data_IF_097987606393
#
_entry.id   IF_097987606393
#
_cell.length_a   1.000
_cell.length_b   1.000
_cell.length_c   1.000
_cell.angle_alpha   90.00
_cell.angle_beta   90.00
_cell.angle_gamma   90.00
#
_symmetry.space_group_name_H-M   'P 1'
#
loop_
_entity.id
_entity.type
_entity.pdbx_description
1 polymer ?
#
# COMPACT_ATOMS: atom_id res chain seq x y z
N UNK A 1 75.62 5.82 -34.44
CA UNK A 1 75.10 6.40 -34.11
C UNK A 1 73.41 6.13 -33.81
N UNK A 2 72.39 5.83 -33.42
CA UNK A 2 71.25 5.92 -33.28
C UNK A 2 70.57 5.21 -31.80
N UNK A 3 70.12 6.17 -31.25
CA UNK A 3 68.42 6.61 -30.68
C UNK A 3 68.12 5.63 -29.70
N UNK A 4 68.20 6.52 -28.19
CA UNK A 4 67.61 6.01 -26.98
C UNK A 4 66.24 6.20 -27.34
N UNK A 5 65.24 5.04 -27.00
CA UNK A 5 63.96 5.57 -26.77
C UNK A 5 63.42 5.39 -24.78
N UNK A 6 63.18 6.61 -24.73
CA UNK A 6 62.78 7.23 -23.62
C UNK A 6 61.44 6.11 -23.17
N UNK A 7 61.21 5.66 -22.57
CA UNK A 7 59.47 5.29 -22.11
C UNK A 7 59.36 5.43 -20.90
N UNK A 8 58.43 7.02 -21.04
CA UNK A 8 57.87 7.67 -19.72
C UNK A 8 56.44 6.86 -19.26
N UNK A 9 56.05 6.15 -18.45
CA UNK A 9 55.35 5.28 -17.90
C UNK A 9 54.23 6.72 -16.88
N UNK A 10 52.95 6.90 -17.51
CA UNK A 10 51.89 7.94 -16.96
C UNK A 10 51.36 6.59 -15.73
N UNK A 11 51.02 7.17 -14.53
CA UNK A 11 50.64 6.58 -13.67
C UNK A 11 49.18 7.73 -13.45
N UNK A 12 48.29 7.27 -14.02
CA UNK A 12 47.23 7.54 -13.81
C UNK A 12 46.37 6.59 -12.44
N UNK A 13 46.16 7.48 -11.85
CA UNK A 13 45.29 7.14 -10.14
C UNK A 13 43.77 6.69 -10.75
N UNK A 14 43.76 5.20 -10.87
CA UNK A 14 42.06 4.86 -11.07
C UNK A 14 40.93 5.67 -9.94
N UNK A 15 40.27 6.56 -10.00
CA UNK A 15 39.34 7.60 -9.32
C UNK A 15 38.02 5.91 -8.98
N UNK A 16 38.41 5.36 -8.08
CA UNK A 16 37.24 3.90 -7.70
C UNK A 16 36.07 4.98 -7.36
N UNK A 17 35.38 4.90 -7.81
CA UNK A 17 33.61 5.87 -7.39
C UNK A 17 33.30 4.33 -6.30
N UNK A 18 33.23 5.17 -5.33
CA UNK A 18 32.78 4.24 -4.01
C UNK A 18 30.78 4.47 -4.63
N UNK A 19 30.59 3.07 -5.15
CA UNK A 19 29.42 2.75 -5.26
C UNK A 19 29.20 2.73 -3.17
N UNK A 20 27.78 3.51 -3.06
CA UNK A 20 27.41 3.65 -2.12
C UNK A 20 26.77 2.29 -1.19
N UNK A 21 27.26 1.86 0.14
CA UNK A 21 26.65 0.60 0.36
C UNK A 21 25.20 0.60 0.31
N UNK A 22 24.72 -0.76 -0.47
CA UNK A 22 23.47 -1.09 -0.66
C UNK A 22 22.61 -0.68 1.10
N UNK A 23 21.50 -0.02 0.72
CA UNK A 23 20.62 0.63 1.46
C UNK A 23 20.28 -0.88 2.32
N UNK A 24 19.64 -0.28 4.04
CA UNK A 24 19.44 -1.46 4.33
C UNK A 24 18.06 -2.30 3.52
N UNK A 25 18.03 -3.28 3.04
CA UNK A 25 17.13 -3.97 2.24
C UNK A 25 15.98 -4.86 3.17
N UNK A 26 14.71 -4.45 3.19
CA UNK A 26 13.86 -4.83 3.75
C UNK A 26 14.00 -6.64 3.86
N UNK A 27 13.67 -7.03 5.29
CA UNK A 27 14.12 -8.27 5.50
C UNK A 27 12.89 -8.95 4.65
N UNK A 28 12.88 -10.70 4.58
CA UNK A 28 11.93 -11.18 3.54
C UNK A 28 10.85 -11.62 4.19
N UNK A 29 10.58 -11.61 5.65
CA UNK A 29 9.60 -11.40 6.42
C UNK A 29 8.46 -10.14 5.52
N UNK A 30 9.41 -9.16 6.07
CA UNK A 30 8.42 -7.56 5.79
C UNK A 30 7.95 -7.49 4.28
N UNK A 31 8.96 -7.62 3.13
CA UNK A 31 8.71 -8.41 1.75
C UNK A 31 7.75 -8.88 1.59
N UNK A 32 7.42 -10.29 2.20
CA UNK A 32 6.38 -11.02 2.41
C UNK A 32 4.85 -10.55 2.50
N UNK A 33 5.07 -9.77 3.75
CA UNK A 33 3.84 -9.61 4.35
C UNK A 33 3.43 -8.16 3.68
N UNK A 34 3.89 -7.13 2.72
CA UNK A 34 3.79 -6.29 1.98
C UNK A 34 3.24 -6.98 0.83
N UNK A 35 3.76 -7.95 0.11
CA UNK A 35 3.22 -8.31 -1.28
C UNK A 35 1.86 -9.05 -0.84
N UNK A 36 2.11 -9.54 0.14
CA UNK A 36 0.27 -10.30 0.45
C UNK A 36 -0.58 -9.61 0.22
N UNK A 37 -0.20 -8.05 1.14
CA UNK A 37 -1.20 -7.31 1.68
C UNK A 37 -1.48 -6.34 0.33
N UNK A 38 -0.55 -6.10 -0.85
CA UNK A 38 -0.87 -6.04 -2.18
C UNK A 38 -1.65 -6.44 -2.88
N UNK A 39 -1.36 -7.88 -3.09
CA UNK A 39 -2.54 -8.64 -4.05
C UNK A 39 -3.57 -8.50 -3.83
N UNK A 40 -4.44 -8.23 -2.56
CA UNK A 40 -5.59 -8.33 -2.10
C UNK A 40 -6.39 -6.57 -1.52
N UNK A 41 -5.45 -5.45 -2.08
CA UNK A 41 -6.01 -4.50 -1.48
C UNK A 41 -5.55 -3.35 -2.29
N UNK A 42 -6.67 -2.45 -2.62
CA UNK A 42 -6.26 -1.25 -3.54
C UNK A 42 -6.64 -0.25 -3.61
N UNK A 43 -6.12 1.16 -3.23
CA UNK A 43 -7.20 2.07 -3.10
C UNK A 43 -7.44 2.32 -5.02
N UNK A 44 -8.63 3.53 -4.71
CA UNK A 44 -8.96 4.23 -5.75
C UNK A 44 -8.84 5.11 -5.39
N UNK A 45 -8.90 6.80 -5.51
CA UNK A 45 -8.91 8.09 -5.54
C UNK A 45 -10.06 8.34 -5.41
N UNK A 46 -10.99 8.00 -6.65
CA UNK A 46 -12.22 8.50 -6.66
C UNK A 46 -13.21 7.19 -7.12
N UNK A 47 -14.85 7.30 -6.56
CA UNK A 47 -15.72 6.79 -6.25
C UNK A 47 -16.05 6.08 -8.27
N UNK A 48 -15.40 7.01 -9.17
CA UNK A 48 -15.96 7.38 -10.12
C UNK A 48 -15.06 6.38 -11.01
N UNK A 49 -13.72 6.19 -10.82
CA UNK A 49 -12.88 5.25 -11.16
C UNK A 49 -13.21 3.72 -11.00
N UNK A 50 -14.12 3.57 -10.00
CA UNK A 50 -15.11 2.40 -10.68
C UNK A 50 -16.05 2.11 -11.02
N UNK A 51 -17.10 3.68 -11.16
CA UNK A 51 -18.32 3.68 -12.01
C UNK A 51 -18.33 3.49 -13.35
N UNK A 52 -17.14 4.11 -14.04
CA UNK A 52 -16.67 3.79 -15.29
C UNK A 52 -16.19 2.76 -15.55
N UNK A 53 -15.54 2.14 -14.93
CA UNK A 53 -14.98 0.66 -15.14
C UNK A 53 -15.96 -0.10 -15.79
N UNK A 54 -15.90 -1.41 -16.95
CA UNK A 54 -16.28 -2.09 -16.95
C UNK A 54 -16.68 -2.96 -15.86
N UNK A 55 -17.49 -3.97 -16.00
CA UNK A 55 -18.26 -4.76 -15.29
C UNK A 55 -18.84 -5.57 -15.63
N UNK A 56 -18.90 -6.82 -14.46
CA UNK A 56 -19.67 -8.21 -15.07
C UNK A 56 -20.88 -8.24 -14.96
N UNK A 57 -21.42 -8.80 -15.99
CA UNK A 57 -23.01 -8.80 -16.08
C UNK A 57 -23.51 -9.96 -16.05
N UNK A 58 -22.82 -11.12 -16.34
CA UNK A 58 -23.38 -12.52 -15.61
C UNK A 58 -22.12 -13.21 -15.37
N UNK A 59 -22.02 -14.42 -14.76
CA UNK A 59 -21.27 -15.76 -14.34
C UNK A 59 -21.74 -16.82 -14.92
N UNK A 60 -21.22 -17.78 -16.01
CA UNK A 60 -21.88 -19.08 -15.99
C UNK A 60 -22.25 -19.54 -15.13
N UNK A 61 -23.40 -20.29 -15.42
CA UNK A 61 -23.77 -21.64 -14.05
C UNK A 61 -24.65 -21.35 -12.46
N UNK A 62 -25.00 -20.29 -12.45
CA UNK A 62 -25.77 -19.52 -11.45
C UNK A 62 -25.49 -20.52 -9.82
N UNK A 63 -24.22 -21.04 -9.36
CA UNK A 63 -24.09 -21.58 -8.35
C UNK A 63 -22.75 -21.02 -7.88
N UNK A 64 -22.34 -21.11 -6.58
CA UNK A 64 -21.44 -20.80 -6.35
C UNK A 64 -19.65 -21.00 -6.94
N UNK A 65 -19.16 -20.37 -7.52
CA UNK A 65 -18.46 -20.35 -8.19
C UNK A 65 -17.06 -20.25 -7.52
N UNK A 66 -16.60 -21.96 -7.63
CA UNK A 66 -15.20 -22.15 -6.62
C UNK A 66 -14.28 -23.03 -7.70
N UNK A 67 -14.38 -22.91 -8.94
CA UNK A 67 -13.21 -23.86 -10.02
C UNK A 67 -12.60 -22.99 -10.91
N UNK A 68 -11.19 -23.51 -11.15
CA UNK A 68 -10.87 -23.20 -12.20
C UNK A 68 -11.27 -23.44 -13.71
N UNK A 69 -12.36 -23.09 -14.09
CA UNK A 69 -12.89 -23.17 -15.61
C UNK A 69 -13.67 -22.47 -15.81
N UNK A 70 -14.50 -21.39 -14.90
CA UNK A 70 -15.62 -20.51 -14.92
C UNK A 70 -15.86 -19.33 -15.82
N UNK A 71 -16.72 -18.99 -16.90
CA UNK A 71 -16.43 -18.04 -17.77
C UNK A 71 -17.27 -16.76 -17.44
N UNK A 72 -17.20 -15.52 -17.60
CA UNK A 72 -17.70 -14.46 -17.36
C UNK A 72 -18.12 -13.84 -18.03
N UNK A 73 -19.31 -13.38 -18.42
CA UNK A 73 -19.79 -11.77 -19.13
C UNK A 73 -19.20 -10.44 -18.87
N UNK A 74 -18.58 -9.80 -19.43
CA UNK A 74 -18.52 -8.06 -18.76
C UNK A 74 -19.03 -7.62 -19.81
N UNK A 75 -19.39 -5.89 -19.78
CA UNK A 75 -19.75 -4.87 -20.74
C UNK A 75 -18.74 -3.63 -20.49
N UNK A 76 -18.40 -3.17 -21.20
CA UNK A 76 -17.57 -2.26 -21.42
C UNK A 76 -16.06 -1.92 -22.29
N UNK A 77 -15.48 -1.16 -21.99
CA UNK A 77 -14.01 -1.26 -22.83
C UNK A 77 -13.53 -2.26 -22.32
N UNK A 78 -12.82 -3.03 -23.11
CA UNK A 78 -11.77 -4.05 -22.46
C UNK A 78 -10.70 -4.46 -23.37
N UNK A 79 -8.98 -3.73 -23.76
CA UNK A 79 -8.32 -3.80 -24.38
C UNK A 79 -8.18 -5.52 -24.38
N UNK A 80 -8.26 -6.04 -25.55
CA UNK A 80 -7.88 -7.68 -26.02
C UNK A 80 -6.51 -7.53 -26.06
N UNK A 81 -5.53 -6.00 -26.40
CA UNK A 81 -4.14 -6.96 -26.12
C UNK A 81 -3.42 -6.80 -24.50
N UNK A 82 -4.24 -6.70 -23.34
CA UNK A 82 -3.92 -6.73 -21.87
C UNK A 82 -4.93 -8.33 -21.44
N UNK A 83 -4.45 -9.36 -21.72
CA UNK A 83 -4.67 -10.41 -21.44
C UNK A 83 -5.79 -10.74 -20.15
N UNK A 84 -5.04 -9.98 -19.15
CA UNK A 84 -5.28 -9.96 -17.52
C UNK A 84 -5.98 -9.06 -17.10
N UNK A 85 -7.15 -9.39 -16.52
CA UNK A 85 -7.93 -8.01 -15.77
C UNK A 85 -7.93 -8.45 -14.05
N UNK A 86 -7.81 -7.60 -12.99
CA UNK A 86 -8.42 -8.11 -11.51
C UNK A 86 -10.22 -7.63 -11.51
N UNK A 87 -10.34 -8.70 -10.74
CA UNK A 87 -12.38 -8.13 -10.54
C UNK A 87 -11.96 -7.77 -9.22
N UNK A 88 -12.69 -6.75 -9.03
CA UNK A 88 -12.89 -6.07 -7.83
C UNK A 88 -14.47 -5.54 -7.30
N UNK A 89 -14.30 -5.19 -5.66
CA UNK A 89 -15.73 -4.67 -5.43
C UNK A 89 -15.45 -3.35 -4.78
N UNK A 90 -16.50 -2.51 -4.88
CA UNK A 90 -16.53 -1.33 -3.83
C UNK A 90 -16.43 -2.01 -2.22
N UNK A 91 -15.43 -1.21 -2.06
CA UNK A 91 -15.46 -1.89 -0.62
C UNK A 91 -15.35 -0.70 0.36
N UNK A 92 -14.80 -0.75 1.23
CA UNK A 92 -14.90 0.48 2.70
C UNK A 92 -14.10 1.87 2.16
N UNK A 93 -15.31 2.93 2.27
CA UNK A 93 -14.91 4.25 1.99
C UNK A 93 -13.92 4.98 3.21
N UNK A 94 -12.72 5.44 2.59
CA UNK A 94 -12.12 6.39 3.94
C UNK A 94 -12.24 7.78 3.75
N UNK A 95 -12.62 7.82 4.62
CA UNK A 95 -12.64 9.50 5.07
C UNK A 95 -11.53 10.21 6.05
N UNK A 96 -11.22 10.90 6.21
CA UNK A 96 -10.65 11.69 7.33
C UNK A 96 -11.16 12.43 8.47
N UNK A 97 -10.86 11.45 9.46
CA UNK A 97 -11.36 12.00 10.83
C UNK A 97 -11.38 13.24 11.52
N UNK A 98 -10.84 14.69 10.70
CA UNK A 98 -10.88 15.85 11.63
C UNK A 98 -11.65 16.70 10.31
N UNK A 99 -11.16 16.50 9.00
CA UNK A 99 -11.72 17.10 7.68
C UNK A 99 -13.26 16.49 7.35
N UNK A 100 -13.39 15.17 7.60
CA UNK A 100 -14.62 14.43 6.40
C UNK A 100 -14.41 14.30 5.50
N UNK A 101 -13.30 14.80 4.53
CA UNK A 101 -12.31 14.78 3.22
C UNK A 101 -12.85 13.15 2.75
N UNK A 102 -13.21 12.87 1.80
CA UNK A 102 -13.14 11.70 0.77
C UNK A 102 -11.79 11.69 0.64
N UNK A 103 -11.05 10.45 1.20
CA UNK A 103 -9.73 10.10 0.96
C UNK A 103 -9.08 9.28 -0.19
N UNK A 104 -10.45 7.96 -0.06
CA UNK A 104 -10.37 7.20 -1.25
C UNK A 104 -11.39 6.04 -0.76
N UNK A 105 -11.43 4.95 -1.99
CA UNK A 105 -11.87 4.06 -1.49
C UNK A 105 -11.33 2.49 -1.80
N UNK A 106 -11.46 1.21 -0.58
CA UNK A 106 -10.76 -0.36 -0.63
C UNK A 106 -11.46 -0.76 -2.06
N UNK A 107 -10.90 -0.86 -2.92
CA UNK A 107 -11.10 -2.37 -3.90
C UNK A 107 -10.89 -3.33 -3.09
N UNK A 108 -12.11 -4.38 -2.92
CA UNK A 108 -11.79 -5.23 -2.43
C UNK A 108 -11.31 -6.56 -3.85
N UNK A 109 -10.41 -7.57 -3.76
CA UNK A 109 -10.17 -8.06 -4.27
C UNK A 109 -11.04 -9.47 -4.68
N UNK A 110 -12.09 -9.57 -5.53
CA UNK A 110 -12.65 -10.38 -5.92
C UNK A 110 -12.26 -11.77 -6.42
N UNK A 111 -11.35 -11.81 -7.84
CA UNK A 111 -10.33 -12.78 -8.67
C UNK A 111 -9.76 -11.85 -9.90
N UNK A 112 -9.14 -12.71 -10.71
CA UNK A 112 -8.85 -12.40 -11.72
C UNK A 112 -9.23 -12.98 -12.96
N UNK A 113 -9.72 -12.53 -13.98
CA UNK A 113 -9.69 -13.19 -15.51
C UNK A 113 -9.26 -13.08 -16.62
N UNK A 114 -9.51 -14.12 -17.81
CA UNK A 114 -8.24 -13.48 -18.84
C UNK A 114 -9.64 -13.03 -19.83
N UNK A 115 -9.19 -12.21 -20.37
CA UNK A 115 -9.76 -11.65 -21.24
C UNK A 115 -10.26 -13.36 -22.78
N UNK A 116 -10.88 -13.55 -23.27
CA UNK A 116 -10.58 -14.54 -24.52
C UNK A 116 -11.42 -13.72 -25.33
N UNK A 117 -12.78 -13.43 -25.84
CA UNK A 117 -13.32 -12.70 -26.87
C UNK A 117 -14.03 -11.90 -26.86
N UNK A 118 -14.08 -10.73 -27.70
CA UNK A 118 -14.75 -9.78 -28.12
C UNK A 118 -16.56 -9.83 -28.26
N UNK A 119 -17.36 -9.46 -28.08
CA UNK A 119 -18.43 -8.83 -28.33
C UNK A 119 -19.50 -8.31 -27.36
N UNK A 120 -20.82 -8.41 -27.73
CA UNK A 120 -21.50 -7.22 -27.12
C UNK A 120 -21.65 -7.51 -25.54
N UNK A 121 -21.39 -8.88 -25.28
CA UNK A 121 -20.77 -8.84 -23.77
C UNK A 121 -18.96 -9.31 -24.12
N UNK A 122 -17.70 -9.31 -23.65
CA UNK A 122 -16.87 -9.85 -23.61
C UNK A 122 -17.14 -10.94 -22.95
N UNK A 123 -16.34 -12.33 -22.89
CA UNK A 123 -16.28 -13.26 -22.42
C UNK A 123 -14.67 -13.00 -21.72
N UNK A 124 -14.45 -13.55 -20.60
CA UNK A 124 -13.48 -13.63 -19.98
C UNK A 124 -13.14 -14.99 -19.17
N UNK A 125 -12.27 -15.72 -18.97
CA UNK A 125 -11.98 -17.07 -18.24
C UNK A 125 -11.39 -16.80 -16.84
N UNK A 126 -12.17 -17.13 -15.80
CA UNK A 126 -11.75 -17.00 -14.38
C UNK A 126 -10.58 -17.91 -14.17
N UNK A 127 -9.47 -16.67 -13.62
CA UNK A 127 -8.35 -17.41 -13.11
C UNK A 127 -7.61 -17.78 -11.83
N UNK A 128 -8.47 -16.90 -10.65
CA UNK A 128 -8.30 -17.18 -9.68
C UNK A 128 -10.05 -16.50 -8.62
N UNK A 129 -10.45 -17.03 -7.66
CA UNK A 129 -11.41 -16.79 -7.13
C UNK A 129 -11.12 -16.30 -5.69
N UNK A 130 -11.31 -14.98 -4.99
CA UNK A 130 -10.85 -14.85 -3.36
C UNK A 130 -12.59 -15.13 -2.62
N UNK A 131 -13.36 -14.20 -4.01
CA UNK A 131 -15.01 -14.39 -3.19
C UNK A 131 -15.61 -14.27 -4.48
N UNK A 132 -16.79 -14.94 -4.30
CA UNK A 132 -18.19 -15.08 -4.87
C UNK A 132 -18.14 -13.74 -6.23
N UNK A 133 -17.80 -14.56 -7.61
CA UNK A 133 -18.10 -13.13 -8.54
C UNK A 133 -19.89 -12.90 -8.41
N UNK A 134 -20.24 -11.50 -8.30
CA UNK A 134 -21.55 -10.89 -8.82
C UNK A 134 -21.27 -10.14 -9.83
N UNK A 135 -23.18 -9.94 -10.47
CA UNK A 135 -23.14 -9.15 -11.40
C UNK A 135 -22.73 -7.88 -10.65
N UNK A 136 -22.36 -6.94 -11.56
CA UNK A 136 -22.12 -5.30 -11.05
C UNK A 136 -20.33 -5.30 -10.55
N UNK A 137 -20.24 -6.47 -10.10
CA UNK A 137 -18.16 -6.47 -10.15
C UNK A 137 -17.39 -5.80 -11.54
N UNK A 138 -16.60 -5.25 -10.78
CA UNK A 138 -15.62 -3.98 -11.32
C UNK A 138 -14.22 -4.78 -11.93
N UNK A 139 -14.24 -4.57 -13.25
CA UNK A 139 -12.94 -5.42 -14.03
C UNK A 139 -11.86 -3.86 -13.80
N UNK A 140 -10.92 -4.45 -13.32
CA UNK A 140 -9.90 -3.12 -13.52
C UNK A 140 -8.49 -3.84 -14.21
N UNK A 141 -7.71 -3.20 -15.20
CA UNK A 141 -6.38 -3.37 -15.43
C UNK A 141 -5.40 -3.53 -13.83
N UNK A 142 -5.36 -4.66 -14.42
CA UNK A 142 -4.16 -5.17 -13.26
C UNK A 142 -2.82 -4.27 -13.83
N UNK A 143 -2.70 -3.55 -12.08
CA UNK A 143 -1.85 -2.49 -12.15
C UNK A 143 -0.31 -3.29 -12.23
N UNK A 144 0.51 -2.57 -12.50
CA UNK A 144 1.70 -2.76 -12.13
C UNK A 144 2.64 -3.23 -10.73
N UNK A 145 3.28 -4.10 -10.30
CA UNK A 145 3.49 -4.69 -9.35
C UNK A 145 4.51 -4.03 -8.86
N UNK A 146 4.10 -2.99 -7.20
CA UNK A 146 5.22 -2.63 -6.58
C UNK A 146 6.13 -3.47 -6.32
N UNK A 147 7.73 -3.09 -7.15
CA UNK A 147 8.95 -3.78 -6.22
C UNK A 147 9.18 -3.33 -4.83
N UNK A 148 8.80 -4.17 -4.23
CA UNK A 148 9.07 -4.30 -2.69
C UNK A 148 10.36 -4.23 -2.23
N UNK A 149 11.09 -4.42 -3.17
CA UNK A 149 12.77 -4.71 -2.87
C UNK A 149 13.05 -3.55 -3.22
N UNK A 150 12.32 -2.71 -4.12
CA UNK A 150 13.54 -1.54 -4.42
C UNK A 150 12.58 -0.54 -3.64
N UNK A 151 12.31 -0.64 -2.25
CA UNK A 151 11.50 0.62 -1.25
C UNK A 151 13.02 1.01 -0.88
N UNK A 152 13.23 2.19 -1.30
CA UNK A 152 14.15 2.87 -0.57
C UNK A 152 13.93 3.65 0.19
N UNK A 153 15.08 3.82 1.69
CA UNK A 153 14.63 4.79 2.11
C UNK A 153 14.82 5.84 2.00
N UNK A 154 14.02 6.80 1.92
CA UNK A 154 14.07 8.38 1.55
C UNK A 154 15.45 9.12 2.06
N UNK A 155 16.19 9.68 1.43
CA UNK A 155 17.04 10.76 2.29
C UNK A 155 16.73 11.96 2.86
N UNK A 156 15.92 12.65 2.31
CA UNK A 156 14.82 13.23 3.19
C UNK A 156 13.30 13.75 2.86
N UNK A 157 12.82 13.85 4.26
CA UNK A 157 11.36 13.51 3.71
C UNK A 157 10.73 15.06 4.20
N UNK A 158 9.42 15.32 3.75
CA UNK A 158 8.92 16.61 5.13
C UNK A 158 8.36 16.07 6.28
N UNK A 159 8.27 17.00 7.08
CA UNK A 159 7.74 16.58 8.54
C UNK A 159 6.02 16.51 8.13
N UNK A 160 5.37 14.79 8.31
CA UNK A 160 4.23 14.66 8.54
C UNK A 160 3.74 14.00 9.63
N UNK A 161 2.29 14.60 9.74
CA UNK A 161 2.01 14.00 11.15
C UNK A 161 -0.07 13.52 10.69
N UNK A 162 -0.32 12.59 11.35
CA UNK A 162 -1.90 12.42 10.94
C UNK A 162 -1.88 10.98 11.98
N UNK A 163 -3.07 10.17 11.29
CA UNK A 163 -3.70 9.37 12.20
C UNK A 163 -3.70 8.08 11.43
N UNK A 164 -3.57 6.80 12.18
CA UNK A 164 -3.97 5.45 11.53
C UNK A 164 -5.41 5.25 11.82
N UNK A 165 -6.01 5.54 10.41
CA UNK A 165 -7.41 5.13 10.55
C UNK A 165 -8.52 3.54 9.99
N UNK A 166 -7.57 2.43 9.48
CA UNK A 166 -8.00 1.38 9.50
C UNK A 166 -7.02 0.42 9.59
N UNK A 167 -7.45 -0.88 9.48
CA UNK A 167 -6.46 -2.01 9.85
C UNK A 167 -7.60 -3.12 8.68
N UNK A 168 -7.02 -3.12 7.22
CA UNK A 168 -7.95 -3.40 6.35
C UNK A 168 -8.08 -4.90 6.60
N UNK A 169 -8.38 -5.79 7.34
CA UNK A 169 -8.79 -7.14 7.64
C UNK A 169 -9.53 -7.03 8.98
N UNK A 170 -9.96 -5.54 9.76
CA UNK A 170 -10.74 -5.74 10.97
C UNK A 170 -10.66 -6.25 11.67
N UNK A 171 -8.92 -6.50 12.10
CA UNK A 171 -8.56 -7.08 13.69
C UNK A 171 -8.81 -6.04 14.81
N UNK A 172 -8.89 -6.14 15.53
CA UNK A 172 -9.47 -5.32 17.01
C UNK A 172 -7.94 -4.62 17.71
N UNK A 173 -7.00 -5.52 17.31
CA UNK A 173 -5.85 -4.68 17.98
C UNK A 173 -4.67 -5.01 16.53
N UNK A 174 -3.76 -3.61 16.63
CA UNK A 174 -2.84 -3.46 15.36
C UNK A 174 -1.28 -4.54 15.95
N UNK A 175 -0.82 -5.57 14.88
CA UNK A 175 0.18 -6.30 15.74
C UNK A 175 1.57 -5.86 14.94
N UNK A 176 2.88 -6.42 15.19
CA UNK A 176 3.70 -6.10 14.19
C UNK A 176 3.53 -7.11 12.59
N UNK A 177 4.08 -6.11 11.53
CA UNK A 177 3.74 -7.16 10.61
C UNK A 177 2.29 -6.94 9.69
N UNK A 178 1.21 -6.09 10.52
CA UNK A 178 -0.28 -5.97 10.13
C UNK A 178 0.16 -4.60 9.14
N UNK A 179 -0.79 -4.63 8.07
CA UNK A 179 -0.72 -3.77 7.37
C UNK A 179 -1.41 -2.42 8.05
N UNK A 180 -1.77 -1.53 8.07
CA UNK A 180 -2.65 -0.27 8.53
C UNK A 180 -2.84 1.09 7.74
N UNK A 181 -3.97 1.75 7.47
CA UNK A 181 -4.49 2.66 6.56
C UNK A 181 -4.16 3.97 7.15
N UNK A 182 -3.09 5.56 6.56
CA UNK A 182 -2.79 6.81 7.32
C UNK A 182 -3.91 7.05 6.56
N UNK A 183 -3.97 8.41 6.96
CA UNK A 183 -4.95 9.75 6.58
C UNK A 183 -4.10 10.52 5.25
N UNK A 184 -2.64 10.40 5.38
CA UNK A 184 -2.02 11.26 4.81
C UNK A 184 -1.56 10.49 3.67
N UNK A 185 -1.14 10.96 2.48
CA UNK A 185 -0.57 10.20 1.04
C UNK A 185 0.59 11.08 0.78
N UNK A 186 0.67 11.00 -0.78
CA UNK A 186 1.82 11.74 -1.70
C UNK A 186 1.27 13.56 -1.53
N UNK A 187 -0.04 13.58 -1.68
CA UNK A 187 -0.94 15.51 -1.23
C UNK A 187 0.41 15.84 0.08
N UNK A 188 0.47 15.20 1.07
CA UNK A 188 1.06 15.79 2.38
C UNK A 188 2.13 15.08 2.28
N UNK A 189 3.10 14.70 1.79
CA UNK A 189 4.11 14.80 1.54
C UNK A 189 5.04 13.17 1.92
N UNK A 190 4.32 12.22 2.34
CA UNK A 190 4.50 10.98 2.57
C UNK A 190 5.34 10.41 0.89
N UNK A 191 6.16 9.64 1.16
CA UNK A 191 7.39 8.98 0.73
C UNK A 191 7.32 7.53 1.32
N UNK A 192 7.09 6.50 -0.03
CA UNK A 192 7.36 5.16 -0.02
C UNK A 192 8.73 4.42 0.97
N UNK A 193 8.56 3.66 1.27
CA UNK A 193 10.01 3.64 2.37
C UNK A 193 10.22 4.82 3.05
N UNK A 194 9.76 5.48 3.30
CA UNK A 194 9.70 6.44 4.98
C UNK A 194 9.18 5.82 6.03
N UNK A 195 9.63 5.93 7.36
CA UNK A 195 9.38 5.38 8.37
C UNK A 195 9.11 6.75 9.59
N UNK A 196 7.88 6.10 10.41
CA UNK A 196 7.08 7.14 10.74
C UNK A 196 7.05 6.33 12.45
N UNK A 197 7.38 6.96 13.28
CA UNK A 197 7.00 6.91 14.51
C UNK A 197 5.43 6.92 14.82
N UNK A 198 4.96 6.24 15.73
CA UNK A 198 3.78 5.61 16.15
C UNK A 198 3.53 6.88 17.71
N UNK A 199 2.75 7.26 17.96
CA UNK A 199 2.28 8.10 19.22
C UNK A 199 1.31 8.01 19.83
N UNK A 200 0.99 7.54 21.04
CA UNK A 200 -0.27 6.96 21.96
C UNK A 200 -0.25 8.57 22.59
N UNK A 201 -1.45 8.73 22.92
CA UNK A 201 -2.10 9.60 23.52
C UNK A 201 -1.95 9.33 24.78
N UNK A 202 -1.44 10.24 25.76
CA UNK A 202 -1.72 9.62 27.20
C UNK A 202 -3.19 9.80 27.78
N UNK A 203 -3.62 9.07 28.55
CA UNK A 203 -4.91 8.93 29.40
C UNK A 203 -5.00 10.31 29.97
N UNK A 204 -6.24 10.45 30.15
CA UNK A 204 -6.50 11.53 31.38
C UNK A 204 -7.20 10.56 32.25
N UNK A 205 -6.46 11.20 33.46
CA UNK A 205 -6.80 10.29 34.94
C UNK A 205 -7.36 11.38 35.98
N UNK A 206 -8.04 10.58 36.77
CA UNK A 206 -8.08 11.85 37.57
C UNK A 206 -7.31 11.26 38.72
N UNK A 207 -6.93 12.64 39.54
CA UNK A 207 -6.00 12.11 40.49
C UNK A 207 -6.72 12.25 41.72
N UNK A 208 -6.34 11.27 42.29
CA UNK A 208 -6.97 11.00 43.46
C UNK A 208 -6.98 12.02 44.69
N UNK A 209 -5.52 12.57 45.35
CA UNK A 209 -5.41 13.64 45.87
C UNK A 209 -6.19 14.62 45.65
N UNK A 210 -5.38 15.18 44.54
CA UNK A 210 -6.08 16.48 44.01
C UNK A 210 -7.90 16.75 43.84
N UNK A 211 -8.35 15.06 43.27
CA UNK A 211 -9.45 15.17 42.26
C UNK A 211 -9.34 16.03 40.85
N UNK A 212 -8.37 16.41 40.59
CA UNK A 212 -8.08 17.22 39.00
C UNK A 212 -8.02 15.61 37.89
N UNK A 213 -8.55 16.44 36.81
CA UNK A 213 -7.90 15.45 36.08
C UNK A 213 -6.75 16.25 35.28
N UNK A 214 -5.58 14.93 35.20
CA UNK A 214 -4.44 15.34 35.00
C UNK A 214 -4.00 14.18 33.55
N UNK A 215 -3.72 14.61 32.69
CA UNK A 215 -2.82 14.31 31.22
C UNK A 215 -1.92 13.44 31.34
N UNK A 216 -1.47 12.21 31.10
CA UNK A 216 -0.34 11.24 31.05
C UNK A 216 0.12 11.93 29.70
N UNK A 217 1.93 11.42 29.96
CA UNK A 217 2.31 12.23 28.64
C UNK A 217 2.29 11.36 28.02
N UNK A 218 2.53 11.94 26.23
CA UNK A 218 2.57 11.34 24.91
C UNK A 218 3.37 10.17 25.13
N UNK A 219 3.29 9.03 24.75
CA UNK A 219 4.23 7.97 24.47
C UNK A 219 4.79 7.59 23.30
N UNK A 220 6.16 7.07 23.00
CA UNK A 220 6.07 6.51 21.71
C UNK A 220 5.33 4.98 21.41
N UNK A 221 4.97 4.53 20.77
CA UNK A 221 4.32 2.80 21.03
C UNK A 221 4.63 2.07 19.30
N UNK A 222 5.44 2.59 18.35
CA UNK A 222 5.60 2.12 17.77
C UNK A 222 6.68 2.40 16.47
N UNK A 223 6.74 1.83 15.32
CA UNK A 223 7.47 2.52 13.94
C UNK A 223 6.13 1.81 12.77
N UNK A 224 5.98 2.30 11.63
CA UNK A 224 5.84 2.18 10.40
C UNK A 224 6.38 2.34 9.54
N UNK A 225 6.69 1.50 8.23
CA UNK A 225 6.93 1.49 7.39
C UNK A 225 6.31 2.07 6.27
N UNK A 226 6.12 3.42 5.62
CA UNK A 226 4.98 3.14 4.53
C UNK A 226 5.58 2.49 3.27
N UNK A 227 4.96 1.97 2.25
CA UNK A 227 5.41 0.79 1.15
C UNK A 227 4.28 1.22 0.13
N UNK A 228 2.81 2.44 0.07
CA UNK A 228 2.29 2.24 -0.65
C UNK A 228 2.38 3.92 -0.30
N UNK A 229 2.04 4.68 -1.37
CA UNK A 229 1.48 6.40 -1.09
C UNK A 229 0.32 6.98 -2.32
N UNK A 230 -1.01 6.65 -2.16
CA UNK A 230 -1.89 7.09 -2.74
C UNK A 230 -1.86 8.86 -2.87
N UNK A 231 -3.02 9.38 -3.23
CA UNK A 231 -2.64 11.00 -3.39
C UNK A 231 -3.04 11.72 -1.86
N UNK A 232 -3.95 10.87 -1.29
CA UNK A 232 -4.59 11.48 -0.08
C UNK A 232 -4.31 10.63 0.97
N UNK A 233 -4.06 9.52 0.98
CA UNK A 233 -3.79 8.12 2.07
C UNK A 233 -2.79 7.45 1.68
N UNK A 234 -2.46 6.19 2.83
CA UNK A 234 -1.20 5.53 2.49
C UNK A 234 -1.08 4.07 3.01
N UNK A 235 -0.72 3.48 2.92
CA UNK A 235 -0.67 1.74 3.63
C UNK A 235 0.48 2.18 4.09
N UNK A 236 1.17 1.55 4.91
CA UNK A 236 1.89 1.41 5.64
C UNK A 236 2.14 0.14 6.82
N UNK A 237 3.30 -0.80 6.68
CA UNK A 237 3.45 -2.03 7.66
C UNK A 237 4.19 -1.64 8.96
N UNK A 238 3.80 -2.15 10.28
CA UNK A 238 3.82 -2.06 11.37
C UNK A 238 5.15 -2.65 11.54
N UNK A 239 6.28 -1.98 11.88
CA UNK A 239 7.55 -2.83 11.93
C UNK A 239 8.03 -3.04 13.51
N UNK A 240 7.49 -2.61 13.97
CA UNK A 240 7.48 -2.24 15.76
C UNK A 240 6.14 -2.14 17.18
N UNK A 241 6.06 -2.77 17.74
CA UNK A 241 4.91 -2.29 18.90
C UNK A 241 5.28 -2.78 20.10
N UNK A 242 5.83 -1.43 20.93
CA UNK A 242 6.19 -0.77 22.44
C UNK A 242 4.74 -1.00 23.55
N UNK A 243 3.48 -0.82 22.66
CA UNK A 243 2.47 -0.98 23.33
C UNK A 243 1.57 -1.21 22.07
N UNK A 244 0.26 -1.68 22.38
CA UNK A 244 -0.83 -2.34 21.59
C UNK A 244 -1.33 -0.54 20.96
N UNK A 245 -0.93 -0.84 19.51
CA UNK A 245 -1.62 0.09 18.33
C UNK A 245 -3.00 0.09 18.14
N UNK A 246 -3.27 1.17 18.17
CA UNK A 246 -5.00 1.03 17.56
C UNK A 246 -5.34 2.47 16.63
N UNK A 247 -6.36 1.95 16.03
CA UNK A 247 -7.05 3.03 15.15
C UNK A 247 -7.45 4.54 15.91
N UNK A 248 -7.13 5.52 15.43
CA UNK A 248 -6.69 6.97 15.81
C UNK A 248 -5.59 7.00 16.62
N UNK A 249 -4.98 6.18 17.09
CA UNK A 249 -3.20 6.51 17.28
C UNK A 249 -2.23 7.78 16.32
N UNK A 250 -1.83 8.41 16.83
CA UNK A 250 -0.96 9.75 16.22
C UNK A 250 0.14 8.76 15.99
N UNK A 251 0.72 9.05 14.02
CA UNK A 251 1.66 9.16 14.11
C UNK A 251 2.60 10.38 13.13
N UNK A 252 4.03 10.72 13.48
CA UNK A 252 4.44 11.65 12.76
C UNK A 252 5.94 10.93 12.24
N UNK A 253 6.09 11.56 11.23
CA UNK A 253 7.55 11.59 10.31
C UNK A 253 8.78 11.65 11.47
N UNK A 254 9.68 10.63 11.97
CA UNK A 254 11.16 10.88 12.46
C UNK A 254 11.60 11.98 11.90
N UNK A 255 11.95 13.32 12.70
CA UNK A 255 12.64 14.17 12.43
C UNK A 255 14.11 13.76 12.67
N UNK A 256 15.08 14.21 11.77
CA UNK A 256 16.19 13.90 12.38
C UNK A 256 16.40 14.65 13.38
N UNK A 257 16.47 13.52 14.80
CA UNK A 257 17.03 13.60 15.84
C UNK A 257 18.57 14.17 15.73
N UNK A 258 18.93 15.40 16.00
CA UNK A 258 19.94 15.65 15.77
C UNK A 258 21.27 15.30 17.20
#
# INVERSE_FOLDING_TARGET
>A
MRKSLLVLLLWAPIAMALLPPPGQRLDHATQQAIQRFLLHNRILDSPQDLDTAPYIVAADAGRVLGSNAERVHARGNLDPSQPDYAIFRRGKVYTDPQTQELLGINADDIGTARFVTAGDLSTLAVQRVTQEIRPGDRLLRVASSVDVAALEMPSAAPFVQGHIIDIPRGVTQIGVLDAVTLNKGRRDGLLDGQRLSVIKTGATVRDILSGAPVKLPDERAGTLLVFRSYEKLSYALVLSASRALAVMDRFESVGESQ
#
